data_IF_001387840132
#
_entry.id   IF_001387840132
#
_cell.length_a   1.000
_cell.length_b   1.000
_cell.length_c   1.000
_cell.angle_alpha   90.00
_cell.angle_beta   90.00
_cell.angle_gamma   90.00
#
_symmetry.space_group_name_H-M   'P 1'
#
loop_
_entity.id
_entity.type
_entity.pdbx_description
1 polymer ?
#
# COMPACT_ATOMS: atom_id res chain seq x y z
N UNK A 1 11.40 37.44 -75.05
CA UNK A 1 12.27 37.29 -73.92
C UNK A 1 11.14 36.35 -72.92
N UNK A 2 11.20 35.06 -72.74
CA UNK A 2 10.43 33.92 -71.69
C UNK A 2 10.86 34.33 -70.41
N UNK A 3 9.86 34.39 -69.67
CA UNK A 3 10.05 34.30 -68.21
C UNK A 3 9.05 32.92 -67.48
N UNK A 4 9.67 32.04 -67.07
CA UNK A 4 9.28 30.77 -66.70
C UNK A 4 8.37 31.22 -65.09
N UNK A 5 7.79 30.36 -64.70
CA UNK A 5 7.18 30.30 -63.16
C UNK A 5 7.26 28.74 -63.07
N UNK A 6 7.68 28.61 -61.48
CA UNK A 6 7.83 27.38 -60.99
C UNK A 6 6.34 26.78 -60.12
N UNK A 7 6.63 25.95 -60.10
CA UNK A 7 5.56 25.28 -59.47
C UNK A 7 5.63 24.49 -58.13
N UNK A 8 5.06 25.11 -56.74
CA UNK A 8 5.21 24.72 -55.53
C UNK A 8 4.07 23.25 -55.40
N UNK A 9 4.99 22.44 -55.02
CA UNK A 9 4.28 21.44 -54.50
C UNK A 9 4.66 21.49 -52.86
N UNK A 10 3.20 21.88 -52.29
CA UNK A 10 3.06 21.63 -50.60
C UNK A 10 2.65 19.86 -50.22
N UNK A 11 3.63 19.22 -49.40
CA UNK A 11 3.57 18.19 -49.12
C UNK A 11 2.85 18.40 -47.14
N UNK A 12 1.87 17.95 -47.43
CA UNK A 12 1.09 18.63 -46.05
C UNK A 12 1.72 16.44 -45.34
N UNK A 13 2.48 16.51 -43.95
CA UNK A 13 2.87 15.69 -43.35
C UNK A 13 1.73 15.95 -42.37
N UNK A 14 0.73 14.61 -42.20
CA UNK A 14 -0.02 14.10 -41.20
C UNK A 14 0.71 13.69 -40.59
N UNK A 15 0.82 14.10 -38.75
CA UNK A 15 1.56 13.15 -37.81
C UNK A 15 -0.12 12.63 -37.17
N UNK A 16 0.09 11.74 -37.16
CA UNK A 16 -1.12 11.02 -36.72
C UNK A 16 -0.36 10.19 -34.97
N UNK A 17 -1.21 11.16 -33.95
CA UNK A 17 -0.47 11.42 -32.80
C UNK A 17 -1.31 9.69 -32.20
N UNK A 18 -0.77 8.44 -32.70
CA UNK A 18 -1.33 7.01 -31.76
C UNK A 18 -1.23 7.60 -30.34
N UNK A 19 -2.64 8.16 -29.42
CA UNK A 19 -2.69 7.94 -28.33
C UNK A 19 -2.74 6.62 -28.02
N UNK A 20 -1.84 6.16 -27.23
CA UNK A 20 -1.48 5.08 -26.38
C UNK A 20 -2.30 5.19 -24.89
N UNK A 21 -3.90 4.40 -25.58
CA UNK A 21 -4.99 4.19 -23.94
C UNK A 21 -4.39 2.61 -23.78
N UNK A 22 -3.92 3.01 -22.59
CA UNK A 22 -3.79 1.52 -22.16
C UNK A 22 -4.88 0.91 -22.06
N UNK A 23 -5.17 -0.25 -22.54
CA UNK A 23 -5.91 -1.20 -22.52
C UNK A 23 -6.46 -1.57 -21.19
N UNK A 24 -7.59 -1.64 -20.90
CA UNK A 24 -8.25 -1.95 -19.06
C UNK A 24 -8.13 -3.13 -19.83
N UNK A 25 -7.28 -4.11 -18.60
CA UNK A 25 -7.24 -5.67 -18.99
C UNK A 25 -8.43 -6.18 -18.24
N UNK A 26 -9.45 -6.61 -18.41
CA UNK A 26 -10.04 -7.79 -17.48
C UNK A 26 -9.21 -8.52 -16.49
N UNK A 27 -9.95 -8.64 -15.52
CA UNK A 27 -9.08 -9.17 -14.44
C UNK A 27 -9.41 -10.83 -14.77
N UNK A 28 -7.85 -11.51 -14.63
CA UNK A 28 -7.93 -12.68 -15.05
C UNK A 28 -8.47 -13.36 -14.41
N UNK A 29 -9.43 -14.50 -14.67
CA UNK A 29 -10.11 -15.27 -14.53
C UNK A 29 -9.32 -16.62 -12.67
N UNK A 30 -8.15 -16.26 -12.84
CA UNK A 30 -7.27 -17.04 -12.07
C UNK A 30 -7.18 -16.32 -10.21
N UNK A 31 -7.40 -14.74 -10.73
CA UNK A 31 -7.67 -13.81 -9.68
C UNK A 31 -8.87 -14.08 -8.79
N UNK A 32 -10.47 -14.00 -9.54
CA UNK A 32 -11.12 -14.17 -9.23
C UNK A 32 -11.70 -15.28 -8.46
N UNK A 33 -12.56 -14.78 -7.10
CA UNK A 33 -12.93 -15.98 -6.52
C UNK A 33 -12.79 -15.42 -4.98
N UNK A 34 -13.08 -17.15 -3.88
CA UNK A 34 -13.12 -16.67 -2.61
C UNK A 34 -11.79 -17.09 -1.80
N UNK A 35 -11.41 -16.92 -0.86
CA UNK A 35 -10.14 -17.41 -0.27
C UNK A 35 -10.09 -17.08 1.39
N UNK A 36 -9.46 -17.78 2.09
CA UNK A 36 -9.04 -17.83 3.06
C UNK A 36 -7.98 -16.76 3.70
N UNK A 37 -7.66 -16.18 4.44
CA UNK A 37 -7.02 -15.47 5.23
C UNK A 37 -6.05 -16.41 5.55
N UNK A 38 -4.83 -16.54 5.33
CA UNK A 38 -3.51 -17.30 6.14
C UNK A 38 -3.02 -16.56 7.21
N UNK A 39 -2.29 -15.67 6.83
CA UNK A 39 -1.42 -14.92 7.54
C UNK A 39 -0.95 -13.45 6.94
N UNK A 40 -0.75 -12.37 7.51
CA UNK A 40 0.39 -10.77 6.97
C UNK A 40 1.12 -10.67 7.75
N UNK A 41 2.16 -10.33 7.09
CA UNK A 41 3.59 -9.94 7.62
C UNK A 41 3.67 -8.42 7.40
N UNK A 42 4.37 -7.79 8.01
CA UNK A 42 4.86 -6.27 8.12
C UNK A 42 6.00 -6.84 8.33
N UNK A 43 6.58 -5.64 7.64
CA UNK A 43 8.46 -4.98 8.08
C UNK A 43 8.27 -3.58 7.62
N UNK A 44 8.48 -3.06 8.77
CA UNK A 44 7.98 -1.29 8.64
C UNK A 44 9.11 -0.70 9.49
N UNK A 45 10.00 0.22 9.05
CA UNK A 45 10.43 1.17 9.59
C UNK A 45 9.78 2.67 10.03
N UNK A 46 9.58 3.42 11.06
CA UNK A 46 9.43 4.66 11.04
C UNK A 46 10.47 5.53 11.50
N UNK A 47 10.29 6.92 10.78
CA UNK A 47 11.01 7.59 11.93
C UNK A 47 10.35 9.06 12.02
N UNK A 48 10.56 9.22 13.14
CA UNK A 48 9.90 10.51 13.69
C UNK A 48 11.06 11.32 13.98
N UNK A 49 11.03 12.16 13.31
CA UNK A 49 12.01 13.92 13.71
C UNK A 49 11.45 14.90 14.27
N UNK A 50 12.31 15.88 15.27
CA UNK A 50 11.59 17.03 15.92
C UNK A 50 12.36 17.71 15.26
N UNK A 51 12.97 18.92 15.05
CA UNK A 51 13.94 20.19 15.17
C UNK A 51 13.30 21.22 16.29
N UNK A 52 13.88 21.18 16.66
CA UNK A 52 13.89 22.48 18.19
C UNK A 52 15.13 23.38 17.58
N UNK A 53 14.58 24.25 18.83
CA UNK A 53 15.92 25.13 19.39
C UNK A 53 17.37 24.39 20.19
N UNK A 54 16.79 23.80 21.04
CA UNK A 54 17.29 22.60 21.57
C UNK A 54 18.43 21.49 21.04
N UNK A 55 18.03 21.44 19.76
CA UNK A 55 18.64 20.48 18.52
C UNK A 55 17.51 19.43 17.93
N UNK A 56 17.86 18.51 17.33
CA UNK A 56 17.51 17.56 16.57
C UNK A 56 17.42 16.14 17.84
N UNK A 57 16.10 16.08 17.57
CA UNK A 57 15.60 14.68 18.52
C UNK A 57 15.01 13.84 17.21
N UNK A 58 15.44 12.41 16.97
CA UNK A 58 15.06 11.70 16.01
C UNK A 58 15.13 10.08 16.74
N UNK A 59 13.50 9.73 16.94
CA UNK A 59 12.92 8.46 17.08
C UNK A 59 12.71 7.76 15.78
N UNK A 60 13.28 6.08 16.07
CA UNK A 60 12.96 4.78 15.00
C UNK A 60 12.43 3.94 15.23
N UNK A 61 11.32 3.70 14.88
CA UNK A 61 10.47 2.15 15.25
C UNK A 61 10.91 1.70 13.89
N UNK A 62 11.07 0.13 14.67
CA UNK A 62 11.51 -1.21 13.80
C UNK A 62 10.61 -2.10 14.39
N UNK A 63 9.42 -2.29 13.14
CA UNK A 63 8.46 -3.31 13.41
C UNK A 63 8.55 -3.98 12.53
N UNK A 64 8.41 -6.32 13.09
CA UNK A 64 8.32 -6.55 12.30
C UNK A 64 7.85 -7.93 12.61
N UNK A 65 6.78 -8.54 12.46
CA UNK A 65 5.76 -9.35 12.54
C UNK A 65 5.26 -9.92 11.72
N UNK A 66 4.45 -11.43 11.81
CA UNK A 66 3.53 -12.22 11.34
C UNK A 66 2.38 -11.86 12.56
N UNK A 67 0.94 -12.12 11.46
CA UNK A 67 -0.32 -12.11 12.46
C UNK A 67 -0.47 -13.68 12.64
N UNK A 68 -1.16 -13.73 13.25
CA UNK A 68 -1.68 -15.28 14.11
C UNK A 68 -3.12 -15.06 14.31
N UNK A 69 -3.56 -16.40 14.49
CA UNK A 69 -4.82 -16.90 14.77
C UNK A 69 -5.82 -16.20 13.67
N UNK A 70 -5.33 -16.08 12.68
CA UNK A 70 -6.06 -15.58 11.49
C UNK A 70 -7.48 -16.45 11.03
N UNK A 71 -8.30 -15.26 10.80
CA UNK A 71 -9.53 -15.81 10.90
C UNK A 71 -10.36 -14.54 9.72
N UNK A 72 -11.83 -15.36 8.78
CA UNK A 72 -12.43 -14.23 7.45
C UNK A 72 -11.87 -14.73 6.22
N UNK A 73 -12.62 -13.86 5.09
CA UNK A 73 -12.22 -14.07 4.00
C UNK A 73 -11.76 -13.05 3.36
N UNK A 74 -11.67 -13.44 1.52
CA UNK A 74 -11.22 -12.09 1.06
C UNK A 74 -12.37 -13.23 -0.62
N UNK A 75 -13.15 -12.26 -0.84
CA UNK A 75 -13.93 -12.35 -2.00
C UNK A 75 -13.38 -11.36 -3.30
N UNK A 76 -12.57 -11.78 -4.35
CA UNK A 76 -12.43 -11.24 -5.02
C UNK A 76 -13.00 -11.24 -6.61
N UNK A 77 -14.02 -10.05 -6.79
CA UNK A 77 -14.79 -9.69 -8.49
C UNK A 77 -14.04 -8.99 -9.20
N UNK A 78 -14.40 -8.72 -10.08
CA UNK A 78 -13.82 -8.02 -11.19
C UNK A 78 -13.10 -6.86 -10.79
N UNK A 79 -13.64 -6.00 -10.63
CA UNK A 79 -13.67 -4.41 -10.07
C UNK A 79 -13.67 -4.20 -8.27
N UNK A 80 -13.56 -5.13 -7.57
CA UNK A 80 -13.88 -5.36 -6.33
C UNK A 80 -13.84 -6.23 -4.88
N UNK A 81 -12.82 -5.94 -4.48
CA UNK A 81 -12.21 -6.98 -2.79
C UNK A 81 -13.21 -6.69 -2.05
N UNK A 82 -14.01 -7.74 -1.68
CA UNK A 82 -14.46 -7.74 -0.28
C UNK A 82 -13.51 -8.68 0.43
N UNK A 83 -13.69 -7.76 1.96
CA UNK A 83 -13.03 -8.40 2.87
C UNK A 83 -14.37 -8.99 3.97
N UNK A 84 -14.52 -10.39 4.39
CA UNK A 84 -15.66 -10.60 5.29
C UNK A 84 -15.20 -10.93 6.94
N UNK A 85 -15.34 -10.55 7.82
CA UNK A 85 -15.35 -11.24 9.18
C UNK A 85 -13.21 -11.50 9.60
N UNK A 86 -12.69 -10.09 8.75
CA UNK A 86 -11.17 -11.08 9.12
C UNK A 86 -10.80 -10.19 10.66
N UNK A 87 -10.39 -11.43 10.90
CA UNK A 87 -9.65 -11.19 12.39
C UNK A 87 -8.36 -12.17 12.54
N UNK A 88 -7.42 -10.92 13.30
CA UNK A 88 -6.15 -11.93 13.34
C UNK A 88 -5.64 -11.17 14.89
N UNK A 89 -4.63 -11.71 15.42
CA UNK A 89 -3.80 -11.79 16.49
C UNK A 89 -2.34 -11.25 16.11
N UNK A 90 -1.84 -9.99 16.92
CA UNK A 90 -0.88 -9.71 16.63
C UNK A 90 0.44 -9.75 17.88
N UNK A 91 1.79 -10.97 17.96
CA UNK A 91 2.46 -10.62 18.71
C UNK A 91 3.91 -10.33 18.52
N UNK A 92 4.46 -9.43 19.07
CA UNK A 92 6.11 -8.70 18.23
C UNK A 92 6.54 -7.59 19.62
N UNK A 93 8.27 -7.67 19.22
CA UNK A 93 8.78 -6.76 19.91
C UNK A 93 9.32 -5.98 19.07
N UNK A 94 8.76 -4.44 19.38
CA UNK A 94 8.74 -3.22 18.30
C UNK A 94 10.51 -3.02 18.95
N UNK A 95 11.89 -2.51 18.09
CA UNK A 95 12.60 -2.12 18.48
C UNK A 95 12.45 -0.14 18.53
N UNK A 96 13.03 0.43 19.75
CA UNK A 96 12.78 1.55 19.78
C UNK A 96 14.13 2.09 20.09
N UNK A 97 15.18 3.35 18.99
CA UNK A 97 16.14 3.77 19.21
C UNK A 97 15.72 5.59 18.74
N UNK A 98 16.37 5.58 20.15
CA UNK A 98 16.43 7.37 20.11
C UNK A 98 18.00 8.19 20.28
N UNK A 99 17.59 9.26 19.52
CA UNK A 99 18.93 10.22 18.96
C UNK A 99 18.75 11.46 19.00
N UNK A 100 20.04 12.29 19.69
CA UNK A 100 19.51 13.46 20.16
C UNK A 100 21.04 14.01 19.38
N UNK A 101 20.60 15.31 18.27
CA UNK A 101 21.41 15.79 17.44
C UNK A 101 22.49 14.37 16.65
N UNK A 102 21.37 13.55 16.49
CA UNK A 102 22.22 11.94 15.31
C UNK A 102 22.85 11.09 15.98
N UNK A 103 23.07 11.80 17.59
CA UNK A 103 23.99 10.62 18.38
C UNK A 103 23.01 9.60 19.31
N UNK A 104 23.25 8.37 19.12
CA UNK A 104 22.30 7.21 19.98
C UNK A 104 22.45 7.64 21.26
N UNK A 105 21.20 7.74 22.04
CA UNK A 105 20.86 8.10 23.72
C UNK A 105 20.84 6.25 23.97
N UNK A 106 19.73 6.09 23.38
CA UNK A 106 19.07 4.60 23.80
C UNK A 106 17.87 3.84 22.96
N UNK A 107 18.31 2.54 22.78
CA UNK A 107 17.68 1.56 22.59
C UNK A 107 17.48 0.15 23.18
N UNK A 108 15.57 0.28 23.25
CA UNK A 108 15.15 -0.63 24.02
C UNK A 108 14.07 -1.86 22.55
N UNK A 109 13.90 -2.94 23.57
CA UNK A 109 12.83 -3.44 23.17
C UNK A 109 11.12 -3.89 23.77
N UNK A 110 10.42 -3.48 23.18
CA UNK A 110 9.37 -3.06 23.25
C UNK A 110 8.49 -4.38 23.18
N UNK A 111 7.76 -4.88 24.33
CA UNK A 111 6.42 -5.99 24.09
C UNK A 111 5.15 -5.51 23.62
N UNK A 112 4.86 -5.76 22.19
CA UNK A 112 3.43 -5.23 21.93
C UNK A 112 2.67 -6.54 21.74
N UNK A 113 1.53 -6.29 22.10
CA UNK A 113 0.49 -7.16 22.18
C UNK A 113 -0.98 -6.48 22.14
N UNK A 114 -1.12 -5.97 21.07
CA UNK A 114 -2.75 -5.16 21.24
C UNK A 114 -3.87 -6.14 21.20
N UNK A 115 -5.11 -5.61 21.53
CA UNK A 115 -6.22 -6.48 21.79
C UNK A 115 -6.10 -7.13 20.16
N UNK A 116 -6.73 -8.43 20.43
CA UNK A 116 -7.21 -9.23 18.79
C UNK A 116 -8.09 -8.42 17.96
N UNK A 117 -8.02 -8.35 16.92
CA UNK A 117 -8.53 -7.56 16.01
C UNK A 117 -9.66 -8.54 15.59
N UNK A 118 -11.16 -8.26 15.26
CA UNK A 118 -11.97 -9.09 15.17
C UNK A 118 -12.93 -8.92 14.27
N UNK A 119 -13.37 -9.77 13.23
CA UNK A 119 -14.79 -9.89 12.85
C UNK A 119 -15.03 -8.31 11.92
N UNK A 120 -13.92 -7.64 11.07
CA UNK A 120 -14.28 -6.86 10.32
C UNK A 120 -14.01 -7.42 9.02
N UNK A 121 -15.33 -6.78 8.15
CA UNK A 121 -15.83 -6.74 7.44
C UNK A 121 -15.26 -5.38 6.37
N UNK A 122 -15.28 -5.23 5.04
CA UNK A 122 -14.58 -3.92 4.29
C UNK A 122 -14.92 -4.77 3.16
N UNK A 123 -14.89 -3.50 2.05
CA UNK A 123 -14.52 -3.40 0.36
C UNK A 123 -13.69 -2.68 -0.36
N UNK A 124 -13.32 -3.03 -0.96
CA UNK A 124 -12.23 -1.83 -1.63
C UNK A 124 -12.41 -1.98 -3.54
N UNK A 125 -12.54 -1.08 -4.23
CA UNK A 125 -12.56 -1.41 -5.43
C UNK A 125 -11.07 -0.82 -6.06
N UNK A 126 -10.74 -1.98 -7.53
CA UNK A 126 -9.36 -1.81 -7.88
C UNK A 126 -9.61 -1.99 -9.65
N UNK A 127 -8.00 -1.74 -10.01
CA UNK A 127 -8.10 -1.88 -11.50
C UNK A 127 -6.91 -3.28 -11.64
N UNK A 128 -7.27 -4.15 -12.52
CA UNK A 128 -6.47 -4.74 -12.37
C UNK A 128 -5.03 -4.04 -13.63
N UNK A 129 -3.73 -3.68 -13.53
CA UNK A 129 -2.35 -3.42 -14.37
C UNK A 129 -1.53 -4.25 -14.51
N UNK A 130 -2.16 -4.95 -16.25
CA UNK A 130 -1.19 -5.86 -15.94
C UNK A 130 -1.73 -7.12 -15.97
N UNK A 131 -0.94 -8.03 -15.71
CA UNK A 131 -0.96 -9.75 -15.37
C UNK A 131 -0.80 -10.12 -13.88
N UNK A 132 0.10 -9.10 -13.36
CA UNK A 132 -0.01 -9.58 -11.59
C UNK A 132 0.23 -8.21 -10.69
N UNK A 133 -0.37 -7.23 -11.42
CA UNK A 133 -0.30 -6.25 -10.54
C UNK A 133 -1.80 -5.45 -10.30
N UNK A 134 -2.15 -4.87 -9.32
CA UNK A 134 -3.60 -4.38 -8.87
C UNK A 134 -3.59 -2.77 -8.25
N UNK A 135 -4.09 -2.13 -8.68
CA UNK A 135 -4.33 -0.50 -8.52
C UNK A 135 -5.77 -0.22 -7.80
N UNK A 136 -5.63 0.47 -6.70
CA UNK A 136 -6.66 0.63 -6.04
C UNK A 136 -6.51 2.29 -5.46
N UNK A 137 -7.67 3.04 -6.08
CA UNK A 137 -7.23 4.66 -5.32
C UNK A 137 -7.83 5.17 -4.60
N UNK A 138 -8.19 4.34 -3.60
CA UNK A 138 -9.05 4.02 -1.97
C UNK A 138 -7.85 3.66 -1.09
N UNK A 139 -7.57 2.74 -1.41
CA UNK A 139 -6.72 1.89 -0.78
C UNK A 139 -7.31 0.37 -1.09
N UNK A 140 -7.33 -1.26 -0.94
CA UNK A 140 -8.14 -2.35 -1.55
C UNK A 140 -8.81 -2.60 -0.03
N UNK A 141 -8.50 -1.78 0.72
CA UNK A 141 -9.33 -2.58 1.97
C UNK A 141 -9.29 -1.39 3.03
N UNK A 142 -10.44 -0.89 3.43
CA UNK A 142 -10.31 0.79 4.35
C UNK A 142 -11.03 0.08 6.03
N UNK A 143 -10.05 -0.02 6.51
CA UNK A 143 -11.00 -0.66 7.98
C UNK A 143 -11.92 0.62 8.45
N UNK A 144 -12.97 0.07 8.89
CA UNK A 144 -14.40 0.25 8.85
C UNK A 144 -14.36 0.44 10.82
N UNK A 145 -14.00 1.65 11.36
CA UNK A 145 -13.99 1.71 12.85
C UNK A 145 -15.51 2.18 13.44
N UNK A 146 -15.97 1.74 13.65
CA UNK A 146 -17.67 2.32 14.59
C UNK A 146 -17.02 3.87 15.26
N UNK A 147 -16.04 3.76 15.96
CA UNK A 147 -15.13 4.83 16.89
C UNK A 147 -15.11 6.19 15.42
N UNK A 148 -14.13 5.89 14.06
CA UNK A 148 -14.06 6.80 13.40
C UNK A 148 -14.50 6.15 11.93
N UNK A 149 -14.77 7.83 11.39
CA UNK A 149 -15.44 7.38 9.87
C UNK A 149 -14.61 6.54 9.39
N UNK A 150 -14.57 5.80 8.63
CA UNK A 150 -14.05 5.01 7.14
C UNK A 150 -13.07 5.81 6.85
N UNK A 151 -11.65 5.72 7.41
CA UNK A 151 -10.50 6.23 6.38
C UNK A 151 -10.22 6.50 5.46
N UNK A 152 -10.46 6.99 4.01
CA UNK A 152 -9.99 6.24 2.32
C UNK A 152 -9.31 5.97 2.68
N UNK A 153 -8.25 5.06 2.26
CA UNK A 153 -6.79 4.81 2.16
C UNK A 153 -6.20 5.30 0.80
N UNK A 154 -5.03 6.01 1.14
CA UNK A 154 -4.82 6.16 0.28
C UNK A 154 -4.27 5.15 -0.78
N UNK A 155 -4.30 6.08 -2.35
CA UNK A 155 -4.25 5.25 -3.19
C UNK A 155 -3.05 4.12 -2.98
N UNK A 156 -2.94 3.09 -3.55
CA UNK A 156 -1.83 1.97 -3.68
C UNK A 156 -1.65 1.50 -4.42
N UNK A 157 -0.77 0.66 -5.18
CA UNK A 157 -0.85 -0.45 -6.37
C UNK A 157 -0.13 -1.70 -5.04
N UNK A 158 -0.76 -3.04 -5.57
CA UNK A 158 -0.13 -4.20 -4.88
C UNK A 158 0.54 -4.82 -6.35
N UNK A 159 1.37 -5.87 -6.06
CA UNK A 159 2.10 -6.95 -7.05
C UNK A 159 1.14 -8.45 -6.19
N UNK A 160 0.59 -9.33 -7.13
CA UNK A 160 0.17 -10.83 -6.66
C UNK A 160 1.33 -11.66 -7.49
N UNK A 161 1.07 -12.94 -6.86
CA UNK A 161 1.29 -14.21 -7.62
C UNK A 161 1.05 -15.45 -6.92
N UNK A 162 1.11 -16.26 -7.49
CA UNK A 162 0.78 -17.46 -7.17
C UNK A 162 1.57 -18.56 -6.98
N UNK A 163 1.69 -19.60 -5.77
CA UNK A 163 2.18 -20.31 -5.42
C UNK A 163 1.51 -21.78 -5.10
N UNK A 164 0.85 -22.36 -6.27
CA UNK A 164 -0.08 -23.78 -6.31
C UNK A 164 -1.21 -22.76 -5.91
N UNK A 165 -2.40 -23.11 -4.77
CA UNK A 165 -3.41 -22.84 -4.36
C UNK A 165 -3.21 -21.17 -3.75
N UNK A 166 -1.95 -21.26 -3.67
CA UNK A 166 -2.20 -20.02 -2.69
C UNK A 166 -1.74 -18.55 -3.40
N UNK A 167 -2.39 -17.62 -3.24
CA UNK A 167 -2.39 -16.36 -3.60
C UNK A 167 -1.67 -15.22 -2.24
N UNK A 168 -0.65 -14.75 -3.30
CA UNK A 168 0.14 -14.04 -2.31
C UNK A 168 -0.03 -12.09 -2.72
N UNK A 169 -0.48 -11.17 -2.08
CA UNK A 169 -0.28 -10.30 -2.34
C UNK A 169 1.05 -9.69 -1.89
N UNK A 170 1.66 -8.03 -2.09
CA UNK A 170 2.88 -7.62 -2.09
C UNK A 170 2.60 -6.35 -2.01
N UNK A 171 2.89 -5.04 -1.29
CA UNK A 171 2.48 -3.68 -1.06
C UNK A 171 4.08 -3.71 -0.56
N UNK A 172 4.08 -2.32 -0.94
CA UNK A 172 5.36 -1.24 -0.07
C UNK A 172 4.70 0.22 -0.18
N UNK A 173 4.73 0.99 0.96
CA UNK A 173 4.49 2.17 1.35
C UNK A 173 5.81 3.11 1.58
N UNK A 174 5.54 4.10 1.37
CA UNK A 174 6.56 5.18 1.88
C UNK A 174 5.86 6.48 2.18
N UNK A 175 5.74 7.00 3.06
CA UNK A 175 4.57 7.74 3.59
C UNK A 175 5.59 8.59 4.14
N UNK A 176 5.52 10.22 4.10
CA UNK A 176 5.95 11.09 4.83
C UNK A 176 4.68 12.43 5.38
N UNK A 177 5.05 12.32 6.46
CA UNK A 177 3.84 13.46 7.43
C UNK A 177 4.39 14.37 8.35
N UNK A 178 3.37 15.83 7.97
CA UNK A 178 3.98 16.77 9.01
C UNK A 178 2.75 16.44 10.17
N UNK A 179 3.27 16.67 11.14
CA UNK A 179 2.56 16.04 12.35
C UNK A 179 2.82 18.22 13.24
N UNK A 180 2.10 18.44 12.69
CA UNK A 180 1.84 19.95 13.34
C UNK A 180 1.60 19.86 14.82
N UNK A 181 2.32 19.75 15.37
CA UNK A 181 2.19 20.56 17.12
C UNK A 181 2.49 22.15 17.06
N UNK A 182 1.68 22.43 18.18
CA UNK A 182 2.46 24.14 18.01
C UNK A 182 3.42 24.12 19.39
N UNK A 183 4.40 25.19 18.70
CA UNK A 183 5.93 25.03 18.92
C UNK A 183 6.72 23.99 18.85
N UNK A 184 6.18 22.57 18.08
CA UNK A 184 6.96 21.23 17.85
C UNK A 184 6.76 20.75 16.77
N UNK A 185 7.42 21.31 15.13
CA UNK A 185 6.99 20.27 14.25
C UNK A 185 7.68 19.28 14.36
N UNK A 186 6.53 17.74 13.85
CA UNK A 186 7.39 16.86 14.15
C UNK A 186 7.16 16.52 12.36
N UNK A 187 8.02 15.68 11.83
CA UNK A 187 7.80 14.62 10.24
C UNK A 187 7.93 13.22 10.71
N UNK A 188 7.38 12.88 10.09
CA UNK A 188 7.05 11.16 10.65
C UNK A 188 6.94 10.39 9.33
N UNK A 189 8.61 10.20 8.64
CA UNK A 189 8.35 9.20 7.61
C UNK A 189 8.40 7.43 8.04
N UNK A 190 7.53 7.04 7.40
CA UNK A 190 7.00 5.16 7.77
C UNK A 190 7.39 4.58 6.15
N UNK A 191 8.34 3.41 6.52
CA UNK A 191 8.47 2.73 5.06
C UNK A 191 8.04 1.38 5.58
N UNK A 192 7.00 0.87 5.04
CA UNK A 192 6.87 -0.24 5.22
C UNK A 192 6.70 -1.48 3.84
N UNK A 193 6.82 -2.21 4.03
CA UNK A 193 6.78 -3.51 3.38
C UNK A 193 5.89 -4.68 3.90
N UNK A 194 4.56 -4.57 3.04
CA UNK A 194 3.50 -5.51 3.83
C UNK A 194 3.24 -7.17 2.79
N UNK A 195 3.03 -8.38 3.31
CA UNK A 195 2.62 -9.37 2.70
C UNK A 195 1.41 -10.20 3.02
N UNK A 196 0.16 -9.92 2.28
CA UNK A 196 -0.84 -10.93 3.08
C UNK A 196 -1.02 -12.11 1.40
N UNK A 197 -0.91 -13.04 2.39
CA UNK A 197 -1.14 -14.72 2.08
C UNK A 197 -2.59 -14.97 2.40
N UNK A 198 -3.26 -15.83 0.90
CA UNK A 198 -4.75 -16.16 0.79
C UNK A 198 -4.46 -17.27 0.38
N UNK A 199 -5.47 -18.66 0.67
CA UNK A 199 -5.40 -19.88 0.19
C UNK A 199 -6.83 -20.23 -0.37
N UNK A 200 -7.04 -20.00 -1.86
CA UNK A 200 -8.15 -20.31 -2.43
C UNK A 200 -8.72 -21.45 -2.31
N UNK A 201 -10.46 -20.73 -1.83
CA UNK A 201 -11.59 -22.00 -1.80
C UNK A 201 -11.72 -22.78 -3.09
N UNK A 202 -11.62 -24.07 -2.59
CA UNK A 202 -12.52 -25.09 -3.81
C UNK A 202 -14.20 -24.82 -4.08
#
# INVERSE_FOLDING_TARGET
MKFAHPVYILATLALTFTSCTAEETEPDSKLLGTYDLLYMTLKMNTTITSDTSEGRKKTIYLYDYATQENTGTFTIRPDRIFADSIGYRINTIVKVSDYYNDVAENTQELEMIPPPFEGITMSGTYQLIGEDSLYASSGLISTYNTANPARIGMPYGTRFFWSGDTLTFYHRTDTLQHLDAPGNPRTRRSVALFSTRYLKRK
#
